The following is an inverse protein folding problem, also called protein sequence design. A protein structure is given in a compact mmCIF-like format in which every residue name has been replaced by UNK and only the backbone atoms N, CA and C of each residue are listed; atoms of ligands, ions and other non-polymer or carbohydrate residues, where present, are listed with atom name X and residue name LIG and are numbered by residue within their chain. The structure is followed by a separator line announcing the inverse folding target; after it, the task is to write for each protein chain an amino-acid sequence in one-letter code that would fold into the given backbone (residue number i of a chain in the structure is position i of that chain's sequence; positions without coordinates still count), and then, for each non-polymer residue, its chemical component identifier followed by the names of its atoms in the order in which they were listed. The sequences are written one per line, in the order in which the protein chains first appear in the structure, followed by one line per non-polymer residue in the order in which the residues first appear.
data_IF_617382328544
#
_entry.id   IF_617382328544
#
_cell.length_a   1.000
_cell.length_b   1.000
_cell.length_c   1.000
_cell.angle_alpha   90.00
_cell.angle_beta   90.00
_cell.angle_gamma   90.00
#
_symmetry.space_group_name_H-M   'P 1'
#
loop_
_entity.id
_entity.type
_entity.pdbx_description
1 polymer ?
#
# COMPACT_ATOMS: atom_id res chain seq x y z
N UNK A 1 -1.52 20.98 5.49
CA UNK A 1 -1.15 19.40 5.48
C UNK A 1 -1.35 18.98 7.12
N UNK A 2 -2.06 17.92 7.24
CA UNK A 2 -2.21 17.52 8.77
C UNK A 2 -0.69 17.41 9.58
N UNK A 3 -1.05 17.65 10.66
CA UNK A 3 -0.20 17.60 11.69
C UNK A 3 -0.11 16.16 12.04
N UNK A 4 1.43 15.64 12.18
CA UNK A 4 1.97 13.73 12.04
C UNK A 4 1.29 13.79 13.54
N UNK A 5 0.98 12.52 13.54
CA UNK A 5 0.12 11.60 15.12
C UNK A 5 1.94 11.18 15.82
N UNK A 6 2.15 11.12 16.35
CA UNK A 6 3.14 10.26 16.93
C UNK A 6 3.72 9.24 16.77
N UNK A 7 3.13 8.55 15.83
CA UNK A 7 3.57 7.24 15.07
C UNK A 7 4.54 7.93 14.30
N UNK A 8 3.50 8.77 13.06
CA UNK A 8 3.94 9.21 11.85
C UNK A 8 5.36 10.02 12.50
N UNK A 9 5.23 10.89 13.52
CA UNK A 9 6.75 11.51 13.81
C UNK A 9 7.91 11.11 14.23
N UNK A 10 7.41 9.58 14.86
CA UNK A 10 8.50 8.95 15.19
C UNK A 10 9.07 8.67 13.59
N UNK A 11 8.22 7.91 12.63
CA UNK A 11 8.87 7.43 11.12
C UNK A 11 9.58 8.50 10.54
N UNK A 12 8.95 9.56 10.66
CA UNK A 12 9.71 11.08 10.54
C UNK A 12 11.23 11.35 11.22
N UNK A 13 11.34 11.28 12.26
CA UNK A 13 12.28 11.38 12.91
C UNK A 13 13.80 10.31 12.58
N UNK A 14 13.20 8.98 12.56
CA UNK A 14 14.03 8.24 12.09
C UNK A 14 14.84 8.40 10.25
N UNK A 15 13.59 8.73 9.99
CA UNK A 15 14.01 9.18 8.14
C UNK A 15 15.01 10.74 8.35
N UNK A 16 14.87 11.05 8.99
CA UNK A 16 15.83 12.43 9.34
C UNK A 16 16.87 12.33 9.90
N UNK A 17 17.54 11.23 10.98
CA UNK A 17 18.52 10.05 11.30
C UNK A 17 19.05 9.22 9.92
N UNK A 18 18.75 9.63 8.88
CA UNK A 18 19.25 8.75 7.44
C UNK A 18 19.19 7.27 7.60
N UNK A 19 18.53 6.67 8.27
CA UNK A 19 18.01 5.36 8.81
C UNK A 19 16.84 4.86 7.40
N UNK A 20 17.62 3.48 7.13
CA UNK A 20 16.51 2.78 6.26
C UNK A 20 15.33 2.68 7.24
N UNK A 21 14.03 2.35 6.94
CA UNK A 21 12.71 2.47 7.62
C UNK A 21 12.02 1.30 7.22
N UNK A 22 11.34 0.29 7.75
CA UNK A 22 10.65 -1.07 7.26
C UNK A 22 9.64 -0.17 8.74
N UNK A 23 7.97 -0.03 8.13
CA UNK A 23 6.75 0.10 8.19
C UNK A 23 5.54 -1.11 8.38
N UNK A 24 5.29 -1.08 9.20
CA UNK A 24 4.25 -2.30 9.44
C UNK A 24 2.86 -1.50 9.98
N UNK A 25 1.86 -1.16 9.36
CA UNK A 25 0.92 -0.34 8.76
C UNK A 25 -0.18 -0.71 8.47
N UNK A 26 -1.29 -1.06 9.47
CA UNK A 26 -2.87 -1.41 9.36
C UNK A 26 -3.77 -0.63 8.42
N UNK A 27 -5.05 -0.80 8.10
CA UNK A 27 -5.61 -0.06 7.26
C UNK A 27 -5.86 1.49 7.93
N UNK A 28 -5.93 1.95 7.10
CA UNK A 28 -6.26 3.37 7.18
C UNK A 28 -5.51 4.41 8.01
N UNK A 29 -4.08 4.21 8.39
CA UNK A 29 -3.34 4.74 9.33
C UNK A 29 -3.11 6.33 9.01
N UNK A 30 -3.18 5.68 7.14
CA UNK A 30 -2.13 7.62 6.38
C UNK A 30 -0.74 7.16 6.03
N UNK A 31 -0.80 5.89 5.28
CA UNK A 31 0.62 5.58 5.28
C UNK A 31 1.34 6.64 4.25
N UNK A 32 -0.12 7.13 3.18
CA UNK A 32 0.17 8.33 1.97
C UNK A 32 0.65 9.50 2.84
N UNK A 33 -0.05 9.97 3.60
CA UNK A 33 -0.08 11.34 4.29
C UNK A 33 1.49 11.32 4.52
N UNK A 34 1.78 10.12 5.42
CA UNK A 34 3.31 9.98 5.70
C UNK A 34 4.12 9.87 5.04
N UNK A 35 4.27 9.76 3.79
CA UNK A 35 4.77 9.87 2.98
C UNK A 35 4.79 10.97 1.96
N UNK A 36 3.85 12.01 2.36
CA UNK A 36 3.62 13.13 1.71
C UNK A 36 4.26 13.98 2.13
N UNK A 37 3.51 14.20 3.76
CA UNK A 37 4.36 14.89 4.88
C UNK A 37 5.35 15.20 4.62
N UNK A 38 6.42 13.62 4.81
CA UNK A 38 7.78 13.76 4.52
C UNK A 38 8.22 14.52 3.47
N UNK A 39 7.69 14.20 2.09
CA UNK A 39 8.37 15.09 0.96
C UNK A 39 8.04 16.47 1.27
N UNK A 40 6.99 17.11 1.50
CA UNK A 40 6.97 18.21 1.88
C UNK A 40 7.69 19.21 2.75
N UNK A 41 7.82 18.52 3.91
CA UNK A 41 8.91 18.92 4.53
C UNK A 41 10.05 18.88 4.47
N UNK A 42 10.52 18.28 3.53
CA UNK A 42 11.99 18.14 2.85
C UNK A 42 12.13 18.25 1.40
N UNK A 43 11.65 19.41 1.07
CA UNK A 43 11.34 20.14 -0.35
C UNK A 43 12.71 19.58 -1.23
N UNK A 44 13.84 19.65 -0.98
CA UNK A 44 15.07 19.78 -1.53
C UNK A 44 15.43 18.06 -1.94
N UNK A 45 14.64 17.40 -1.06
CA UNK A 45 15.13 15.58 -0.85
C UNK A 45 14.21 15.15 -1.99
N UNK A 46 14.95 14.47 -3.37
CA UNK A 46 14.11 13.98 -4.57
C UNK A 46 13.59 12.50 -3.60
N UNK A 47 12.65 11.96 -4.38
CA UNK A 47 11.69 10.53 -3.46
C UNK A 47 11.00 9.98 -4.47
N UNK A 48 11.62 8.78 -4.85
CA UNK A 48 11.00 7.76 -5.81
C UNK A 48 9.98 7.26 -5.09
N UNK A 49 8.91 6.95 -5.47
CA UNK A 49 7.95 5.94 -4.60
C UNK A 49 7.25 5.31 -5.79
N UNK A 50 7.55 3.84 -5.39
CA UNK A 50 7.50 2.32 -6.28
C UNK A 50 6.15 2.29 -5.54
N UNK A 51 4.54 1.45 -6.05
CA UNK A 51 3.72 0.81 -5.41
C UNK A 51 3.13 0.07 -6.85
N UNK A 52 2.14 -0.83 -6.01
CA UNK A 52 1.77 -1.89 -6.62
C UNK A 52 0.84 -1.55 -8.35
N UNK A 53 -0.12 -0.90 -7.79
CA UNK A 53 -1.44 -0.66 -8.97
C UNK A 53 -1.25 0.95 -9.64
N UNK A 54 -1.96 0.93 -10.69
CA UNK A 54 -1.94 2.32 -11.22
C UNK A 54 -3.35 3.13 -10.26
N UNK A 55 -3.95 2.56 -9.35
CA UNK A 55 -5.04 3.55 -8.47
C UNK A 55 -4.30 4.35 -7.28
N UNK A 56 -3.74 3.26 -7.00
CA UNK A 56 -2.40 4.08 -5.46
C UNK A 56 -1.30 4.80 -6.42
N UNK A 57 -1.06 4.81 -7.58
CA UNK A 57 0.25 5.53 -7.91
C UNK A 57 -0.58 7.47 -8.21
N UNK A 58 -1.99 6.74 -8.85
CA UNK A 58 -2.84 8.01 -9.38
C UNK A 58 -3.27 8.73 -7.85
N UNK A 59 -3.76 8.42 -6.96
CA UNK A 59 -4.00 8.66 -5.54
C UNK A 59 -2.72 9.78 -5.24
N UNK A 60 -1.66 8.84 -5.28
CA UNK A 60 -0.33 9.82 -4.40
C UNK A 60 -0.25 10.66 -5.37
N UNK A 61 -0.23 11.00 -7.08
CA UNK A 61 -0.18 11.85 -7.58
C UNK A 61 -0.96 13.04 -7.32
N UNK A 62 -2.66 12.64 -7.51
CA UNK A 62 -3.54 13.75 -7.58
C UNK A 62 -3.17 14.40 -5.64
N UNK A 63 -2.98 13.48 -4.58
CA UNK A 63 -2.77 14.27 -3.33
C UNK A 63 -1.27 15.17 -3.45
N UNK A 64 -0.20 14.30 -4.04
CA UNK A 64 0.74 15.51 -4.39
C UNK A 64 0.83 16.74 -4.86
N UNK A 65 -0.42 16.97 -5.85
CA UNK A 65 -0.47 17.90 -6.57
C UNK A 65 -1.43 18.84 -6.01
N UNK A 66 -2.28 18.80 -5.14
CA UNK A 66 -3.34 19.39 -4.36
C UNK A 66 -2.59 19.84 -3.20
N UNK A 67 -1.71 19.08 -2.80
CA UNK A 67 -0.53 19.79 -1.85
C UNK A 67 0.61 20.71 -2.20
N UNK A 68 1.52 20.43 -3.45
CA UNK A 68 1.81 21.58 -4.27
C UNK A 68 3.48 20.66 -4.00
N UNK A 69 3.39 19.53 -3.93
CA UNK A 69 4.65 18.85 -3.61
C UNK A 69 4.76 18.07 -4.69
N UNK A 70 6.53 18.47 -5.53
CA UNK A 70 6.95 18.90 -6.50
C UNK A 70 8.06 17.64 -6.73
N UNK A 71 8.81 17.46 -5.52
CA UNK A 71 9.96 16.19 -4.99
C UNK A 71 9.54 15.01 -5.09
N UNK A 72 8.51 14.41 -5.36
CA UNK A 72 8.16 12.87 -5.43
C UNK A 72 7.63 12.78 -7.15
N UNK A 73 8.17 11.54 -7.22
CA UNK A 73 7.87 10.47 -8.57
C UNK A 73 6.87 9.25 -8.27
N UNK A 74 6.52 9.05 -8.67
CA UNK A 74 5.11 7.55 -7.97
C UNK A 74 5.24 7.00 -9.92
N UNK A 75 5.71 5.55 -9.44
CA UNK A 75 5.57 5.09 -10.62
C UNK A 75 4.89 3.67 -9.81
N UNK A 76 4.03 2.62 -10.94
CA UNK A 76 3.91 1.21 -10.84
C UNK A 76 5.38 0.28 -10.72
N UNK A 77 5.70 -0.69 -10.56
CA UNK A 77 6.62 -1.30 -10.72
C UNK A 77 7.00 -1.30 -12.30
N UNK A 78 5.69 -1.85 -13.04
CA UNK A 78 5.45 -2.23 -14.85
C UNK A 78 5.53 -0.67 -15.53
N UNK A 79 5.35 0.58 -14.59
CA UNK A 79 5.91 1.70 -15.14
C UNK A 79 7.44 2.06 -15.13
N UNK A 80 7.50 1.91 -14.13
CA UNK A 80 9.17 2.06 -14.03
C UNK A 80 10.21 1.34 -14.55
N UNK A 81 9.72 0.03 -14.74
CA UNK A 81 10.43 -1.40 -15.70
C UNK A 81 10.41 -0.68 -17.21
N UNK A 82 9.17 0.06 -17.84
CA UNK A 82 9.11 0.65 -19.42
C UNK A 82 9.85 1.84 -19.13
N UNK A 83 9.61 2.57 -18.20
CA UNK A 83 10.42 3.87 -18.76
C UNK A 83 12.07 3.64 -18.40
N UNK A 84 12.68 2.36 -17.85
CA UNK A 84 14.47 2.23 -17.90
C UNK A 84 14.57 1.09 -18.46
N UNK A 85 13.84 0.36 -18.86
CA UNK A 85 14.13 -1.47 -19.31
C UNK A 85 13.69 -1.53 -20.68
N UNK A 86 12.31 -1.63 -20.98
CA UNK A 86 11.08 -2.21 -21.62
C UNK A 86 11.07 -1.17 -22.53
N UNK A 87 11.23 -1.90 -24.14
CA UNK A 87 11.49 -1.21 -25.72
C UNK A 87 9.87 -1.25 -25.93
N UNK A 88 9.01 -2.76 -25.93
CA UNK A 88 7.96 -2.83 -26.14
C UNK A 88 7.09 -3.44 -24.69
N UNK A 89 5.74 -3.80 -25.06
CA UNK A 89 4.87 -4.20 -23.84
C UNK A 89 5.18 -3.46 -22.31
N UNK A 90 4.01 -4.23 -21.52
CA UNK A 90 3.87 -3.52 -20.23
C UNK A 90 3.48 -4.83 -19.13
N UNK A 91 4.18 -6.21 -19.31
CA UNK A 91 3.77 -7.14 -18.88
C UNK A 91 5.00 -7.58 -17.98
N UNK A 92 4.56 -8.81 -17.04
CA UNK A 92 5.55 -9.33 -16.18
C UNK A 92 6.14 -10.20 -17.21
N UNK A 93 5.67 -10.70 -18.52
CA UNK A 93 6.45 -11.50 -19.46
C UNK A 93 8.03 -10.50 -19.94
N UNK A 94 7.91 -9.04 -20.01
CA UNK A 94 8.77 -8.13 -20.93
C UNK A 94 9.66 -8.02 -19.45
N UNK A 95 9.18 -7.93 -18.53
CA UNK A 95 9.90 -7.87 -17.23
C UNK A 95 11.03 -8.84 -16.72
N UNK A 96 10.22 -9.92 -16.91
CA UNK A 96 11.47 -11.28 -16.93
C UNK A 96 12.56 -11.58 -17.65
N UNK A 97 11.92 -11.48 -19.12
CA UNK A 97 12.73 -11.41 -20.08
C UNK A 97 14.05 -10.06 -19.61
N UNK A 98 13.51 -8.62 -19.98
CA UNK A 98 14.76 -7.46 -19.80
C UNK A 98 15.70 -8.00 -18.56
N UNK A 99 15.14 -8.73 -17.22
CA UNK A 99 16.08 -9.53 -16.03
C UNK A 99 16.89 -10.03 -16.55
N UNK A 100 16.30 -11.31 -17.22
CA UNK A 100 16.98 -12.58 -17.81
C UNK A 100 18.03 -11.97 -18.85
N UNK A 101 18.14 -11.20 -19.86
CA UNK A 101 18.95 -10.36 -20.88
C UNK A 101 20.44 -9.31 -19.61
N UNK A 102 19.55 -9.21 -18.70
CA UNK A 102 20.42 -8.16 -17.70
C UNK A 102 20.22 -6.74 -18.48
N UNK A 103 19.04 -5.98 -19.31
CA UNK A 103 19.21 -5.04 -19.92
C UNK A 103 19.34 -4.12 -19.32
N UNK A 104 20.17 -3.18 -19.74
CA UNK A 104 20.86 -1.70 -19.31
C UNK A 104 19.87 -0.62 -19.58
N UNK A 105 19.63 0.32 -18.16
CA UNK A 105 18.60 1.30 -18.84
C UNK A 105 18.95 2.08 -19.97
N UNK A 106 17.93 2.19 -20.99
CA UNK A 106 18.06 2.67 -22.24
C UNK A 106 17.93 4.42 -21.80
N UNK A 107 18.14 4.92 -20.62
CA UNK A 107 18.42 6.83 -20.64
C UNK A 107 19.03 6.49 -18.89
N UNK A 108 19.68 7.40 -18.40
CA UNK A 108 20.04 7.48 -17.79
C UNK A 108 18.93 8.04 -15.98
N UNK A 109 19.40 6.91 -15.18
CA UNK A 109 18.32 6.71 -13.99
C UNK A 109 18.20 8.52 -13.33
N UNK A 110 17.47 9.22 -12.95
CA UNK A 110 17.20 10.10 -12.40
C UNK A 110 17.37 10.37 -11.34
N UNK A 111 18.21 11.45 -10.96
CA UNK A 111 18.24 11.36 -9.76
C UNK A 111 17.60 11.46 -8.37
N UNK A 112 17.16 10.37 -7.52
CA UNK A 112 16.67 10.40 -5.94
C UNK A 112 17.55 10.07 -4.76
N UNK A 113 17.66 10.41 -3.73
CA UNK A 113 18.12 10.40 -2.17
C UNK A 113 17.39 9.38 -1.86
N UNK A 114 16.07 8.83 -1.87
CA UNK A 114 14.68 8.30 -1.01
C UNK A 114 13.88 7.59 -1.85
N UNK A 115 13.90 5.96 -1.85
CA UNK A 115 13.29 5.08 -2.49
C UNK A 115 12.38 4.35 -1.70
N UNK A 116 11.07 5.03 -1.76
CA UNK A 116 9.69 4.29 -1.15
C UNK A 116 9.04 2.89 -1.49
N UNK A 117 9.17 2.19 -0.98
CA UNK A 117 8.22 0.80 -1.75
C UNK A 117 7.02 0.86 -0.82
N UNK A 118 5.81 1.07 -1.34
CA UNK A 118 4.45 1.18 -1.03
C UNK A 118 3.69 -0.37 -1.02
N UNK A 119 2.86 -0.91 -0.31
CA UNK A 119 2.06 -2.17 -0.39
C UNK A 119 2.98 -3.33 -0.59
N UNK A 120 4.13 -3.47 0.00
CA UNK A 120 4.77 -4.14 -0.60
C UNK A 120 4.80 -6.02 0.01
N UNK A 121 3.48 -6.40 1.09
CA UNK A 121 3.18 -7.11 0.84
C UNK A 121 2.96 -7.77 -0.04
N UNK A 122 2.10 -6.93 -0.90
CA UNK A 122 1.76 -7.24 -2.33
C UNK A 122 2.79 -7.63 -3.51
N UNK A 123 4.44 -7.76 -2.97
CA UNK A 123 5.52 -7.76 -3.56
C UNK A 123 5.61 -9.08 -4.16
N UNK A 124 5.92 -9.57 -5.18
CA UNK A 124 6.31 -10.52 -5.96
C UNK A 124 7.83 -10.79 -6.18
N UNK A 125 8.79 -12.07 -6.15
CA UNK A 125 9.90 -12.20 -6.69
C UNK A 125 10.48 -11.53 -7.83
N UNK A 126 9.35 -11.50 -8.60
CA UNK A 126 9.73 -10.69 -9.80
C UNK A 126 10.17 -8.96 -9.75
N UNK A 127 9.14 -8.26 -8.94
CA UNK A 127 9.46 -6.78 -8.66
C UNK A 127 10.70 -7.12 -7.63
N UNK A 128 11.07 -7.99 -6.45
CA UNK A 128 11.72 -7.94 -5.85
C UNK A 128 13.01 -7.75 -6.70
N UNK A 129 13.55 -8.58 -7.81
CA UNK A 129 14.23 -8.99 -9.02
C UNK A 129 14.71 -7.65 -9.65
N UNK A 130 13.65 -6.58 -10.32
CA UNK A 130 13.24 -5.29 -10.76
C UNK A 130 14.20 -4.21 -9.97
N UNK A 131 13.72 -4.61 -8.28
CA UNK A 131 14.16 -3.15 -7.68
C UNK A 131 15.67 -3.57 -7.50
N UNK A 132 15.69 -4.87 -7.07
CA UNK A 132 17.13 -5.35 -6.97
C UNK A 132 17.94 -4.53 -8.09
N UNK A 133 17.55 -5.14 -9.54
CA UNK A 133 18.28 -4.32 -10.71
C UNK A 133 18.23 -3.13 -10.83
N UNK A 134 17.40 -2.31 -10.39
CA UNK A 134 16.70 -1.12 -10.60
C UNK A 134 18.10 -0.16 -9.28
N UNK A 135 18.43 -0.58 -8.24
CA UNK A 135 19.26 -0.30 -7.31
C UNK A 135 20.28 -0.15 -7.55
N UNK A 136 21.28 -1.70 -8.01
CA UNK A 136 22.21 -1.53 -9.02
C UNK A 136 22.55 -0.56 -9.85
N UNK A 137 21.76 -0.80 -11.08
CA UNK A 137 21.66 0.41 -11.99
C UNK A 137 22.02 1.46 -12.05
N UNK A 138 20.91 2.00 -10.82
CA UNK A 138 20.93 3.21 -10.11
C UNK A 138 22.75 3.95 -9.32
N UNK A 139 23.54 2.46 -8.90
CA UNK A 139 24.54 3.15 -8.20
C UNK A 139 24.78 3.83 -7.81
N UNK A 140 24.03 4.41 -6.65
CA UNK A 140 24.29 6.00 -6.23
C UNK A 140 23.36 5.41 -4.74
N UNK A 141 24.08 6.12 -3.41
CA UNK A 141 23.77 5.99 -1.90
C UNK A 141 21.78 6.04 -2.16
N UNK A 142 21.27 5.26 -1.54
CA UNK A 142 19.81 5.58 -1.55
C UNK A 142 19.19 5.13 0.14
N UNK A 143 18.52 6.13 0.68
CA UNK A 143 17.65 5.98 1.61
C UNK A 143 16.28 5.05 1.41
N UNK A 144 16.08 3.54 2.16
CA UNK A 144 14.59 3.25 1.69
C UNK A 144 13.71 3.60 2.86
N UNK A 145 12.59 3.70 2.26
CA UNK A 145 11.01 3.42 3.00
C UNK A 145 10.41 2.11 2.72
N UNK A 146 10.20 1.60 3.29
CA UNK A 146 9.37 -0.02 3.45
C UNK A 146 8.12 0.28 3.74
N UNK A 147 6.76 0.12 3.52
CA UNK A 147 5.27 0.46 3.91
C UNK A 147 4.76 -0.64 3.31
N UNK A 148 4.18 -0.98 4.44
CA UNK A 148 2.99 -2.46 4.23
C UNK A 148 2.01 -3.11 5.36
N UNK A 149 1.16 -3.84 4.98
CA UNK A 149 0.38 -4.72 6.22
C UNK A 149 0.12 -6.01 5.72
N UNK A 150 1.26 -6.91 6.59
CA UNK A 150 0.89 -8.41 6.61
C UNK A 150 -0.29 -9.12 6.80
N UNK A 151 -1.64 -8.09 7.11
CA UNK A 151 -2.57 -8.86 7.14
C UNK A 151 -3.77 -8.23 5.70
N UNK A 152 -3.18 -7.34 5.29
CA UNK A 152 -3.72 -7.14 3.82
C UNK A 152 -3.34 -7.41 2.55
N UNK A 153 -2.29 -8.79 2.75
CA UNK A 153 -1.58 -10.01 1.59
C UNK A 153 -2.91 -10.75 1.35
N UNK A 154 -3.29 -10.09 -0.36
CA UNK A 154 -4.46 -10.62 -1.13
C UNK A 154 -4.00 -11.68 -2.31
N UNK A 155 -2.93 -11.16 -2.80
CA UNK A 155 -2.71 -11.19 -4.06
C UNK A 155 -1.83 -12.82 -4.08
N UNK A 156 -1.49 -13.73 -2.70
CA UNK A 156 -0.80 -14.91 -2.61
C UNK A 156 -1.30 -15.81 -4.05
N UNK A 157 -2.42 -15.87 -4.59
CA UNK A 157 -2.51 -16.83 -5.43
C UNK A 157 -1.95 -15.70 -6.79
N UNK A 158 -1.07 -14.71 -6.65
CA UNK A 158 -0.35 -14.13 -7.77
C UNK A 158 0.77 -14.59 -7.58
N UNK A 159 1.27 -14.89 -6.76
CA UNK A 159 2.64 -15.05 -5.81
C UNK A 159 3.35 -14.12 -5.37
N UNK A 160 2.22 -13.11 -4.33
CA UNK A 160 3.19 -12.14 -3.50
C UNK A 160 3.41 -12.64 -2.37
N UNK A 161 4.38 -12.24 -1.84
CA UNK A 161 5.45 -12.96 -0.63
C UNK A 161 5.15 -11.86 0.45
N UNK A 162 4.61 -12.14 1.26
CA UNK A 162 4.77 -10.93 2.76
C UNK A 162 5.93 -10.99 3.72
N UNK A 163 6.83 -11.57 2.96
CA UNK A 163 8.77 -11.91 3.44
C UNK A 163 9.23 -10.72 3.54
N UNK A 164 8.74 -10.17 2.36
CA UNK A 164 9.43 -8.77 1.36
C UNK A 164 9.09 -7.59 2.82
N UNK A 165 7.80 -7.66 3.74
CA UNK A 165 7.86 -7.00 4.87
C UNK A 165 8.01 -7.51 5.74
N UNK A 166 7.96 -8.73 6.58
CA UNK A 166 8.09 -9.55 7.65
C UNK A 166 9.52 -9.30 7.91
N UNK A 167 10.21 -10.42 7.35
CA UNK A 167 12.12 -10.38 6.79
C UNK A 167 12.32 -9.22 6.27
N UNK A 168 11.76 -8.29 6.12
CA UNK A 168 12.38 -6.66 4.75
C UNK A 168 13.97 -6.81 5.50
N UNK A 169 14.25 -6.50 6.49
CA UNK A 169 15.55 -6.35 6.96
C UNK A 169 16.77 -7.49 6.33
N UNK A 170 16.53 -8.45 6.40
CA UNK A 170 17.05 -9.83 6.22
C UNK A 170 17.39 -9.56 4.64
N UNK A 171 16.18 -9.04 3.98
CA UNK A 171 16.47 -9.56 2.84
C UNK A 171 16.44 -8.06 1.69
N UNK A 172 16.66 -6.95 2.05
CA UNK A 172 16.86 -5.80 1.59
C UNK A 172 18.39 -4.96 2.60
N UNK A 173 18.60 -5.63 3.24
CA UNK A 173 20.06 -5.20 4.21
C UNK A 173 20.95 -5.08 3.14
N UNK A 174 20.67 -6.15 2.72
CA UNK A 174 22.44 -6.80 1.52
C UNK A 174 22.66 -6.21 0.32
N UNK A 175 21.67 -5.52 0.11
CA UNK A 175 21.45 -4.60 -1.30
C UNK A 175 22.89 -3.44 -1.47
N UNK A 176 22.77 -3.17 -2.24
CA UNK A 176 24.43 -2.49 -2.28
C UNK A 176 23.75 -1.11 -2.45
N UNK A 177 24.67 0.22 -1.97
CA UNK A 177 24.07 1.61 -1.37
C UNK A 177 23.23 1.93 -0.99
N UNK A 178 22.48 1.15 0.05
CA UNK A 178 21.95 1.79 1.28
C UNK A 178 22.59 2.10 1.87
N UNK A 179 22.11 3.50 2.41
CA UNK A 179 23.05 4.47 3.63
C UNK A 179 22.93 4.29 4.97
N UNK A 180 22.14 3.18 5.06
CA UNK A 180 21.97 2.50 7.25
C UNK A 180 21.63 1.54 7.09
N UNK A 181 21.64 1.06 8.43
CA UNK A 181 21.13 -0.45 8.56
C UNK A 181 19.25 0.10 8.94
N UNK A 182 18.26 -1.18 8.71
CA UNK A 182 16.66 -0.61 8.73
C UNK A 182 16.44 -0.65 10.34
N UNK A 183 15.60 0.01 10.41
CA UNK A 183 14.30 0.37 11.90
C UNK A 183 13.40 0.03 11.56
N UNK A 184 12.52 -0.82 12.42
CA UNK A 184 10.87 -0.94 12.81
C UNK A 184 10.32 0.07 12.79
N UNK A 185 8.97 -0.01 12.53
CA UNK A 185 8.03 1.35 13.22
C UNK A 185 6.69 0.77 12.77
N UNK A 186 5.62 1.08 13.40
CA UNK A 186 4.72 0.57 13.25
C UNK A 186 3.42 1.97 13.67
N UNK A 187 2.39 1.41 12.93
CA UNK A 187 1.17 2.54 12.76
C UNK A 187 -0.13 1.72 12.65
N UNK A 188 -0.66 1.87 13.82
CA UNK A 188 -2.13 1.36 14.65
C UNK A 188 -3.02 1.57 14.46
N UNK A 189 -2.76 3.58 14.25
CA UNK A 189 -4.03 4.44 14.14
C UNK A 189 -4.89 4.42 12.84
N UNK A 190 -5.87 3.73 13.02
CA UNK A 190 -6.76 3.94 11.61
C UNK A 190 -7.79 5.40 11.89
N UNK A 191 -7.39 6.20 10.83
CA UNK A 191 -8.37 7.49 10.44
C UNK A 191 -9.55 6.90 9.60
N UNK A 192 -9.74 5.64 9.13
CA UNK A 192 -10.56 5.15 8.00
C UNK A 192 -11.73 4.62 8.91
N UNK A 193 -11.14 3.78 9.76
CA UNK A 193 -12.64 2.84 10.58
C UNK A 193 -12.87 3.77 11.50
N UNK A 194 -14.09 2.97 12.68
CA UNK A 194 -14.56 3.45 13.47
C UNK A 194 -14.26 2.89 14.34
N UNK A 195 -14.31 3.07 16.15
CA UNK A 195 -13.73 2.35 17.11
C UNK A 195 -14.65 0.86 16.85
N UNK A 196 -16.06 0.63 17.41
CA UNK A 196 -16.23 -0.47 17.09
C UNK A 196 -15.98 -1.42 16.05
N UNK A 197 -15.73 -0.65 14.49
CA UNK A 197 -15.27 -1.51 13.48
C UNK A 197 -13.67 -2.10 14.14
N UNK A 198 -12.79 -0.86 14.87
CA UNK A 198 -11.62 -1.35 14.89
C UNK A 198 -11.71 -3.03 16.01
N UNK A 199 -12.52 -2.75 17.21
CA UNK A 199 -13.09 -3.55 17.77
C UNK A 199 -13.55 -5.17 17.33
N UNK A 200 -14.41 -5.10 16.30
CA UNK A 200 -14.83 -6.01 16.04
C UNK A 200 -13.67 -6.68 15.21
N UNK A 201 -12.98 -6.23 14.45
CA UNK A 201 -11.89 -6.75 13.44
C UNK A 201 -10.59 -7.24 14.57
N UNK A 202 -10.46 -6.68 15.56
CA UNK A 202 -9.84 -6.81 16.44
C UNK A 202 -9.67 -8.19 17.51
N UNK A 203 -10.93 -8.28 17.47
CA UNK A 203 -11.36 -9.35 18.35
C UNK A 203 -12.21 -10.79 18.02
N UNK A 204 -12.48 -10.32 17.03
CA UNK A 204 -13.67 -10.96 16.15
C UNK A 204 -12.87 -11.90 15.26
N UNK A 205 -12.35 -11.08 13.83
CA UNK A 205 -11.09 -11.56 12.86
C UNK A 205 -9.91 -11.75 12.72
N UNK A 206 -9.54 -11.04 14.22
CA UNK A 206 -7.88 -11.37 14.22
C UNK A 206 -7.42 -11.82 15.53
N UNK A 207 -8.17 -11.84 16.71
CA UNK A 207 -8.03 -12.41 18.24
C UNK A 207 -6.94 -12.08 18.68
N UNK A 208 -6.39 -10.64 18.08
CA UNK A 208 -5.26 -9.72 18.43
C UNK A 208 -5.80 -8.51 18.70
N UNK A 209 -5.16 -7.60 19.55
CA UNK A 209 -5.24 -6.08 19.80
C UNK A 209 -4.00 -5.47 18.65
N UNK A 210 -5.12 -5.03 17.45
CA UNK A 210 -3.92 -4.74 16.32
C UNK A 210 -3.99 -3.37 15.82
N UNK A 211 -5.47 -3.12 16.07
CA UNK A 211 -5.76 -1.88 15.36
C UNK A 211 -6.11 -0.63 16.57
N UNK A 212 -6.32 0.74 16.03
CA UNK A 212 -6.89 1.35 17.13
C UNK A 212 -7.76 2.58 16.38
N UNK A 213 -8.87 2.64 16.57
CA UNK A 213 -9.79 4.02 15.62
C UNK A 213 -9.97 5.73 16.53
N UNK A 214 -9.89 6.52 16.38
CA UNK A 214 -10.06 7.75 16.51
C UNK A 214 -11.24 8.05 16.27
N UNK A 215 -12.13 7.60 15.90
CA UNK A 215 -13.51 8.08 15.03
C UNK A 215 -14.70 7.31 15.34
N UNK A 216 -15.92 7.82 16.15
CA UNK A 216 -16.35 7.27 16.74
C UNK A 216 -17.47 6.41 15.52
N UNK A 217 -18.36 5.78 15.33
CA UNK A 217 -19.43 5.15 14.90
C UNK A 217 -20.51 4.56 15.52
N UNK A 218 -21.02 3.40 14.72
CA UNK A 218 -22.28 2.46 15.13
C UNK A 218 -22.07 1.31 15.19
N UNK A 219 -22.42 0.42 16.28
CA UNK A 219 -21.47 -0.90 15.93
C UNK A 219 -21.70 -1.99 15.11
N UNK A 220 -21.18 -2.65 15.09
CA UNK A 220 -20.84 -3.85 13.76
C UNK A 220 -22.09 -4.92 14.46
N UNK A 221 -23.18 -5.08 13.11
CA UNK A 221 -24.31 -5.60 13.31
C UNK A 221 -23.69 -7.11 12.79
N UNK A 222 -24.34 -8.21 13.16
CA UNK A 222 -23.18 -9.48 12.69
C UNK A 222 -24.79 -10.38 12.58
N UNK A 223 -25.54 -10.61 11.67
CA UNK A 223 -26.49 -11.32 11.47
C UNK A 223 -26.33 -12.27 10.38
N UNK A 224 -26.96 -13.71 11.53
CA UNK A 224 -26.59 -14.86 11.14
C UNK A 224 -28.06 -15.73 10.49
N UNK A 225 -27.95 -16.21 9.30
CA UNK A 225 -29.65 -16.63 9.10
C UNK A 225 -28.97 -17.68 7.65
N UNK A 226 -30.19 -18.62 7.57
CA UNK A 226 -30.23 -19.52 6.75
C UNK A 226 -29.69 -19.13 5.49
N UNK A 227 -29.20 -19.70 4.63
CA UNK A 227 -28.48 -19.06 2.97
C UNK A 227 -29.90 -18.88 2.01
N UNK A 228 -31.19 -19.38 2.58
CA UNK A 228 -32.07 -19.00 1.60
C UNK A 228 -32.84 -17.77 1.70
N UNK A 229 -32.58 -17.58 2.80
CA UNK A 229 -33.40 -15.85 3.17
C UNK A 229 -32.22 -14.46 3.53
N UNK A 230 -31.03 -15.23 2.76
CA UNK A 230 -29.58 -14.18 2.24
C UNK A 230 -30.26 -12.76 1.63
N UNK A 231 -30.97 -13.26 0.50
CA UNK A 231 -31.41 -12.19 -0.53
C UNK A 231 -33.00 -11.11 0.44
N UNK A 232 -33.46 -11.43 1.69
CA UNK A 232 -34.38 -10.75 2.01
C UNK A 232 -33.43 -9.80 3.01
N UNK A 233 -32.81 -10.38 3.63
CA UNK A 233 -31.67 -9.56 4.66
C UNK A 233 -30.84 -8.38 3.79
N UNK A 234 -30.71 -8.64 3.13
CA UNK A 234 -30.16 -7.53 1.84
C UNK A 234 -30.80 -6.76 1.41
N UNK A 235 -31.64 -7.19 0.68
CA UNK A 235 -32.77 -5.89 0.91
C UNK A 235 -33.54 -5.59 1.75
N UNK A 236 -33.25 -5.76 3.47
CA UNK A 236 -34.10 -5.19 3.86
C UNK A 236 -32.58 -4.18 4.75
N UNK A 237 -31.88 -4.70 4.63
CA UNK A 237 -30.76 -3.38 4.89
C UNK A 237 -29.97 -2.40 4.52
N UNK A 238 -30.59 -2.60 2.81
CA UNK A 238 -30.53 -1.61 1.76
C UNK A 238 -31.20 -0.56 2.00
N UNK A 239 -32.81 -1.04 2.37
CA UNK A 239 -34.02 0.12 2.28
C UNK A 239 -33.98 0.65 3.95
N UNK A 240 -32.92 0.06 5.00
CA UNK A 240 -32.76 0.29 6.35
C UNK A 240 -31.92 1.63 6.09
N UNK A 241 -30.64 1.33 5.36
CA UNK A 241 -29.55 2.26 4.76
C UNK A 241 -30.21 3.41 4.62
N UNK A 242 -31.10 3.38 3.19
CA UNK A 242 -31.79 4.44 2.82
C UNK A 242 -32.54 4.85 3.62
N UNK A 243 -33.79 4.40 3.89
CA UNK A 243 -34.30 5.06 4.96
C UNK A 243 -34.01 6.40 5.68
N UNK A 244 -32.96 5.93 6.69
CA UNK A 244 -31.65 6.63 7.01
C UNK A 244 -30.81 7.36 6.37
N UNK A 245 -31.23 7.67 5.32
CA UNK A 245 -30.48 9.14 4.52
C UNK A 245 -29.24 8.67 3.93
N UNK A 246 -28.77 7.36 3.69
CA UNK A 246 -27.70 7.04 2.99
C UNK A 246 -27.90 6.68 1.52
N UNK A 247 -27.33 7.66 0.39
CA UNK A 247 -27.02 7.07 -1.35
C UNK A 247 -26.74 5.95 -1.28
N UNK A 248 -27.54 5.71 -3.05
CA UNK A 248 -27.09 3.93 -3.27
C UNK A 248 -25.79 4.08 -2.88
N UNK A 249 -24.62 5.20 -3.26
CA UNK A 249 -23.05 5.18 -3.85
C UNK A 249 -22.85 5.08 -2.21
N UNK A 250 -23.33 5.74 -1.17
CA UNK A 250 -22.45 4.66 0.03
C UNK A 250 -22.37 3.48 0.70
N UNK A 251 -23.53 2.51 -0.01
CA UNK A 251 -23.67 1.18 0.18
C UNK A 251 -22.95 0.42 -0.75
N UNK A 252 -21.66 -0.63 0.06
CA UNK A 252 -20.68 -1.38 -0.52
C UNK A 252 -21.98 -2.76 -0.11
N UNK A 253 -22.15 -4.28 -1.27
CA UNK A 253 -22.42 -4.99 -0.86
C UNK A 253 -21.06 -6.20 -1.25
N UNK A 254 -20.58 -6.78 -0.58
CA UNK A 254 -19.28 -7.37 -0.79
C UNK A 254 -19.91 -8.83 -0.40
N UNK A 255 -19.02 -9.88 -1.45
CA UNK A 255 -19.35 -11.48 -1.67
C UNK A 255 -18.29 -11.99 -2.40
N UNK A 256 -17.72 -13.45 -1.74
CA UNK A 256 -16.90 -13.64 -2.20
C UNK A 256 -16.83 -14.12 -3.85
N UNK A 257 -17.84 -14.06 -4.47
CA UNK A 257 -17.74 -13.90 -5.65
C UNK A 257 -19.35 -14.04 -6.03
N UNK A 258 -19.40 -12.76 -7.32
CA UNK A 258 -20.43 -12.22 -7.93
C UNK A 258 -20.89 -12.35 -9.39
N UNK A 259 -20.07 -13.65 -9.98
CA UNK A 259 -19.99 -15.18 -10.59
C UNK A 259 -20.46 -16.44 -10.79
N UNK A 260 -21.48 -15.76 -9.94
CA UNK A 260 -22.39 -17.61 -9.24
C UNK A 260 -23.35 -17.97 -10.43
N UNK A 261 -23.24 -19.55 -10.47
CA UNK A 261 -24.03 -19.67 -11.90
C UNK A 261 -25.33 -19.34 -11.75
N UNK A 262 -25.91 -18.48 -10.70
CA UNK A 262 -27.22 -18.00 -10.43
C UNK A 262 -27.72 -16.77 -10.63
N UNK A 263 -28.30 -16.70 -11.90
CA UNK A 263 -28.51 -15.33 -12.27
C UNK A 263 -29.49 -14.29 -11.39
N UNK A 264 -29.28 -14.77 -10.34
CA UNK A 264 -29.83 -13.93 -9.20
C UNK A 264 -29.58 -12.69 -9.02
N UNK A 265 -28.31 -11.77 -9.35
CA UNK A 265 -27.93 -10.85 -8.78
C UNK A 265 -27.77 -9.85 -10.21
N UNK A 266 -28.72 -10.37 -11.45
CA UNK A 266 -28.31 -9.21 -12.66
C UNK A 266 -29.34 -8.18 -12.52
N UNK A 267 -30.17 -8.20 -12.26
CA UNK A 267 -31.73 -6.86 -12.01
C UNK A 267 -31.34 -5.93 -11.22
#
# INVERSE_FOLDING_TARGET
MHEFNHEQQHIYELLLKKYNVIVEAVAGTGKTTTVLGYAAKQPNKKILQVTYNKALRKDVQDNAAENDIQNIQVHTFHSLAKKYYLRSGYTDKEIRKALHNNEVPMKPIQEFEMLVIDEVQDMTPLYYQLMVKFITDYGRPIQMLILGDKKQSLYDFKGSDERFLTKAAAIWEPLPFLTAPFRRAEMHISYRITKPMAEFVNKTLLGEERMEAVREGKPVDYVCHSPYNINNIIQYEIKNALDNGYSPGDIFILAASIKGKNKQFQK
#
